data_IF_747207928978
#
_entry.id   IF_747207928978
#
_cell.length_a   1.000
_cell.length_b   1.000
_cell.length_c   1.000
_cell.angle_alpha   90.00
_cell.angle_beta   90.00
_cell.angle_gamma   90.00
#
_symmetry.space_group_name_H-M   'P 1'
#
loop_
_entity.id
_entity.type
_entity.pdbx_description
1 polymer ?
#
# COMPACT_ATOMS: atom_id res chain seq x y z
N UNK A 1 -6.54 -4.62 20.91
CA UNK A 1 -7.00 -3.59 20.73
C UNK A 1 -7.84 -5.51 19.71
N UNK A 2 -8.77 -6.06 20.47
CA UNK A 2 -9.62 -7.26 19.76
C UNK A 2 -10.09 -6.79 18.63
N UNK A 3 -10.23 -7.05 17.90
CA UNK A 3 -10.99 -6.90 16.57
C UNK A 3 -11.91 -7.79 16.19
N UNK A 4 -13.40 -7.67 15.70
CA UNK A 4 -14.35 -8.64 15.79
C UNK A 4 -14.40 -8.78 14.39
N UNK A 5 -14.17 -9.62 13.46
CA UNK A 5 -14.41 -9.74 11.97
C UNK A 5 -15.57 -10.77 11.68
N UNK A 6 -16.23 -10.25 10.78
CA UNK A 6 -17.63 -11.02 10.55
C UNK A 6 -17.30 -11.74 8.84
N UNK A 7 -17.00 -12.69 8.63
CA UNK A 7 -16.71 -13.38 7.42
C UNK A 7 -17.82 -13.45 6.34
N UNK A 8 -18.95 -13.96 7.51
CA UNK A 8 -20.08 -14.11 6.83
C UNK A 8 -20.89 -13.13 6.15
N UNK A 9 -21.13 -11.84 7.05
CA UNK A 9 -21.77 -10.32 6.86
C UNK A 9 -20.93 -9.77 6.12
N UNK A 10 -19.27 -9.91 6.27
CA UNK A 10 -18.22 -9.10 5.23
C UNK A 10 -18.04 -7.78 6.01
N UNK A 11 -18.19 -8.05 7.45
CA UNK A 11 -17.95 -6.72 8.50
C UNK A 11 -17.02 -6.68 9.00
N UNK A 12 -15.83 -5.91 9.42
CA UNK A 12 -14.98 -5.96 10.40
C UNK A 12 -14.93 -4.64 10.88
N UNK A 13 -14.91 -4.59 12.55
CA UNK A 13 -15.25 -3.39 13.12
C UNK A 13 -14.26 -2.39 13.10
N UNK A 14 -13.20 -2.18 11.82
CA UNK A 14 -12.12 -1.14 11.31
C UNK A 14 -13.21 -0.20 9.92
N UNK A 15 -14.43 -0.72 9.98
CA UNK A 15 -15.62 -0.32 9.04
C UNK A 15 -15.03 -0.58 7.51
N UNK A 16 -13.60 -0.28 7.17
CA UNK A 16 -13.23 -0.45 5.84
C UNK A 16 -13.87 -1.48 5.10
N UNK A 17 -13.89 -2.80 5.90
CA UNK A 17 -14.69 -4.22 4.91
C UNK A 17 -16.00 -3.70 4.46
N UNK A 18 -16.90 -3.11 5.37
CA UNK A 18 -18.82 -2.97 5.22
C UNK A 18 -17.95 -1.49 4.14
N UNK A 19 -17.33 -0.47 3.89
CA UNK A 19 -17.61 0.65 2.98
C UNK A 19 -16.47 0.25 2.03
N UNK A 20 -15.25 -0.35 1.32
CA UNK A 20 -14.86 -0.43 0.35
C UNK A 20 -15.11 -1.75 -0.44
N UNK A 21 -16.23 -2.53 0.66
CA UNK A 21 -16.64 -3.79 -0.03
C UNK A 21 -15.58 -4.99 -0.27
N UNK A 22 -13.70 -4.70 -0.14
CA UNK A 22 -13.17 -5.47 0.00
C UNK A 22 -12.30 -5.63 1.07
N UNK A 23 -11.77 -7.23 1.85
CA UNK A 23 -11.27 -7.49 2.68
C UNK A 23 -10.21 -6.85 3.27
N UNK A 24 -9.94 -5.85 4.28
CA UNK A 24 -9.00 -5.15 5.29
C UNK A 24 -7.98 -6.27 5.62
N UNK A 25 -6.69 -6.11 5.93
CA UNK A 25 -5.66 -6.51 6.36
C UNK A 25 -5.94 -7.76 7.65
N UNK A 26 -6.96 -6.96 8.47
CA UNK A 26 -7.18 -8.09 9.66
C UNK A 26 -8.49 -9.57 8.63
N UNK A 27 -9.93 -8.31 7.79
CA UNK A 27 -10.12 -9.66 7.50
C UNK A 27 -9.76 -11.11 6.48
N UNK A 28 -8.95 -10.21 6.09
CA UNK A 28 -7.53 -11.50 5.04
C UNK A 28 -7.23 -11.96 6.15
N UNK A 29 -6.17 -11.88 7.25
CA UNK A 29 -5.83 -12.72 8.16
C UNK A 29 -6.98 -13.71 8.55
N UNK A 30 -7.62 -12.97 9.00
CA UNK A 30 -9.05 -13.84 9.37
C UNK A 30 -9.56 -15.16 8.40
N UNK A 31 -9.71 -14.95 7.16
CA UNK A 31 -10.28 -15.79 5.87
C UNK A 31 -9.13 -16.77 6.01
N UNK A 32 -7.85 -16.38 5.92
CA UNK A 32 -6.82 -16.99 5.76
C UNK A 32 -6.90 -18.10 7.12
N UNK A 33 -7.12 -17.78 8.23
CA UNK A 33 -6.93 -18.77 8.81
C UNK A 33 -7.96 -19.85 8.72
N UNK A 34 -9.43 -19.24 8.73
CA UNK A 34 -10.12 -20.14 8.28
C UNK A 34 -10.15 -20.54 6.77
N UNK A 35 -9.08 -20.68 6.19
CA UNK A 35 -8.47 -21.79 5.08
C UNK A 35 -9.71 -21.26 3.85
N UNK A 36 -10.25 -20.22 4.12
CA UNK A 36 -11.24 -18.96 2.52
C UNK A 36 -10.10 -18.61 1.28
N UNK A 37 -11.02 -18.69 0.62
CA UNK A 37 -10.34 -18.29 -0.96
C UNK A 37 -10.22 -16.42 -0.57
N UNK A 38 -9.44 -15.84 -0.35
CA UNK A 38 -9.99 -14.19 -0.05
C UNK A 38 -10.82 -13.30 -1.11
N UNK A 39 -10.18 -13.94 -2.20
CA UNK A 39 -11.25 -13.28 -3.59
C UNK A 39 -12.26 -13.58 -3.72
N UNK A 40 -12.84 -15.01 -3.10
CA UNK A 40 -14.41 -15.04 -3.14
C UNK A 40 -15.21 -14.06 -1.98
N UNK A 41 -14.21 -13.60 -1.16
CA UNK A 41 -14.91 -12.64 0.32
C UNK A 41 -14.53 -10.99 -0.61
N UNK A 42 -14.37 -10.50 -2.13
CA UNK A 42 -14.67 -9.22 -2.56
C UNK A 42 -15.70 -9.30 -2.88
N UNK A 43 -16.30 -8.47 -2.80
CA UNK A 43 -17.69 -7.97 -3.13
C UNK A 43 -18.27 -8.17 -4.92
N UNK A 44 -19.16 -8.79 -5.06
CA UNK A 44 -18.88 -8.96 -6.83
C UNK A 44 -19.59 -7.60 -8.03
N UNK A 45 -19.57 -7.17 -6.81
CA UNK A 45 -19.64 -5.84 -7.54
C UNK A 45 -18.17 -5.34 -8.56
N UNK A 46 -16.93 -5.75 -8.09
CA UNK A 46 -15.84 -5.82 -8.52
C UNK A 46 -15.96 -6.79 -9.39
N UNK A 47 -16.41 -7.78 -9.94
CA UNK A 47 -15.97 -8.70 -10.55
C UNK A 47 -16.36 -8.35 -12.17
N UNK A 48 -15.42 -8.98 -13.22
CA UNK A 48 -16.03 -8.46 -14.60
C UNK A 48 -16.61 -8.53 -14.87
N UNK A 49 -17.50 -9.61 -14.88
CA UNK A 49 -18.72 -9.75 -15.00
C UNK A 49 -19.73 -8.59 -15.47
N UNK A 50 -20.08 -8.61 -13.57
CA UNK A 50 -21.00 -6.60 -13.55
C UNK A 50 -20.35 -5.32 -13.95
N UNK A 51 -19.01 -5.82 -14.10
CA UNK A 51 -18.01 -4.61 -14.90
C UNK A 51 -18.84 -4.85 -16.49
N UNK A 52 -18.52 -5.39 -17.13
CA UNK A 52 -19.04 -5.44 -18.57
C UNK A 52 -20.57 -5.74 -18.73
N UNK A 53 -21.39 -5.95 -17.88
CA UNK A 53 -23.22 -5.59 -17.69
C UNK A 53 -23.09 -4.61 -17.67
N UNK A 54 -22.35 -3.34 -16.60
CA UNK A 54 -22.88 -2.27 -16.75
C UNK A 54 -22.09 -1.17 -17.43
N UNK A 55 -21.64 -1.72 -18.57
CA UNK A 55 -20.86 -0.87 -19.57
C UNK A 55 -21.75 -1.84 -21.09
N UNK A 56 -22.63 -2.83 -20.61
CA UNK A 56 -23.17 -3.50 -22.35
C UNK A 56 -23.65 -2.28 -22.86
N UNK A 57 -24.58 -1.21 -22.42
CA UNK A 57 -24.80 -0.44 -23.56
C UNK A 57 -23.43 0.78 -23.95
N UNK A 58 -24.06 1.47 -25.24
CA UNK A 58 -22.62 2.36 -25.31
C UNK A 58 -23.12 3.79 -24.20
N UNK A 59 -22.33 4.27 -24.10
CA UNK A 59 -21.84 5.48 -22.87
C UNK A 59 -21.88 6.53 -24.40
N UNK A 60 -23.43 6.73 -24.89
CA UNK A 60 -23.32 8.44 -25.96
C UNK A 60 -22.97 9.42 -25.19
N UNK A 61 -22.74 10.23 -25.83
CA UNK A 61 -21.91 11.61 -25.37
C UNK A 61 -23.55 12.51 -24.95
N UNK A 62 -24.13 13.52 -24.34
CA UNK A 62 -25.31 14.26 -23.71
C UNK A 62 -25.26 15.07 -24.71
N UNK A 63 -26.53 14.36 -25.85
CA UNK A 63 -27.04 15.70 -27.02
C UNK A 63 -27.35 16.69 -26.28
N UNK A 64 -26.86 17.56 -27.05
CA UNK A 64 -27.13 19.26 -26.37
C UNK A 64 -25.91 19.99 -25.25
N UNK A 65 -24.79 18.85 -24.77
CA UNK A 65 -23.40 20.08 -24.22
C UNK A 65 -22.75 20.40 -25.68
N UNK A 66 -23.06 21.67 -25.41
CA UNK A 66 -22.10 22.33 -26.39
C UNK A 66 -20.51 22.19 -25.66
N UNK A 67 -19.98 20.77 -26.36
CA UNK A 67 -18.90 20.47 -25.88
C UNK A 67 -17.83 21.37 -26.46
N UNK A 68 -17.32 22.15 -25.64
CA UNK A 68 -16.38 23.51 -25.94
C UNK A 68 -15.41 22.87 -26.74
N UNK A 69 -15.09 22.92 -28.12
CA UNK A 69 -13.58 22.14 -28.25
C UNK A 69 -12.23 22.92 -27.78
N UNK A 70 -12.12 22.51 -26.51
CA UNK A 70 -10.77 22.85 -25.54
C UNK A 70 -9.68 21.85 -25.84
N UNK A 71 -8.82 22.59 -26.34
CA UNK A 71 -7.21 21.74 -26.40
C UNK A 71 -7.20 21.76 -24.90
N UNK A 72 -7.01 20.57 -24.77
CA UNK A 72 -6.80 19.71 -22.96
C UNK A 72 -5.52 20.06 -23.11
N UNK A 73 -4.41 21.21 -23.31
CA UNK A 73 -2.88 20.55 -23.00
C UNK A 73 -2.80 20.27 -21.74
N UNK A 74 -1.85 19.32 -21.37
CA UNK A 74 -0.57 19.24 -20.31
C UNK A 74 -0.67 19.94 -19.32
N UNK A 75 -1.22 19.73 -18.10
CA UNK A 75 -1.03 20.27 -17.05
C UNK A 75 0.55 21.17 -17.27
N UNK A 76 1.11 22.45 -16.61
CA UNK A 76 2.47 23.11 -17.24
C UNK A 76 2.58 22.49 -15.38
N UNK A 77 2.96 21.34 -15.89
CA UNK A 77 4.35 20.58 -13.96
C UNK A 77 5.55 21.39 -14.11
N UNK A 78 5.16 22.99 -13.03
CA UNK A 78 6.29 23.79 -12.33
C UNK A 78 6.81 22.82 -11.50
N UNK A 79 8.29 22.26 -11.49
CA UNK A 79 8.78 22.01 -10.56
C UNK A 79 9.01 22.52 -9.52
N UNK A 80 8.76 22.08 -8.26
CA UNK A 80 8.78 23.51 -6.99
C UNK A 80 10.62 23.93 -6.77
N UNK A 81 10.56 25.20 -6.71
CA UNK A 81 12.11 25.69 -6.31
C UNK A 81 12.78 24.72 -4.87
N UNK A 82 13.40 24.35 -5.20
CA UNK A 82 14.43 22.84 -4.31
C UNK A 82 15.08 21.97 -5.06
N UNK A 83 15.91 21.42 -4.18
CA UNK A 83 16.97 20.42 -4.44
C UNK A 83 16.10 18.93 -5.05
N UNK A 84 16.10 18.48 -6.60
CA UNK A 84 15.34 17.23 -6.89
C UNK A 84 15.61 16.16 -6.36
N UNK A 85 14.90 15.97 -6.01
CA UNK A 85 15.05 14.34 -5.05
C UNK A 85 15.54 13.47 -5.89
N UNK A 86 16.65 12.60 -5.22
CA UNK A 86 17.62 11.82 -6.32
C UNK A 86 17.03 10.61 -6.71
N UNK A 87 15.69 10.12 -5.52
CA UNK A 87 15.32 8.78 -5.84
C UNK A 87 13.74 8.89 -6.38
N UNK A 88 12.65 8.24 -6.96
CA UNK A 88 11.40 8.67 -7.31
C UNK A 88 11.13 7.87 -5.58
N UNK A 89 9.65 8.66 -5.22
CA UNK A 89 9.11 7.36 -4.56
C UNK A 89 8.63 6.03 -4.67
N UNK A 90 8.92 5.13 -4.18
CA UNK A 90 8.69 3.71 -4.50
C UNK A 90 7.20 3.33 -4.25
N UNK A 91 6.68 2.69 -4.96
CA UNK A 91 5.09 2.19 -4.46
C UNK A 91 5.22 1.13 -3.46
N UNK A 92 4.22 0.95 -2.87
CA UNK A 92 3.74 -0.22 -1.62
C UNK A 92 4.29 -1.38 -2.62
N UNK A 93 4.54 -1.55 -3.37
CA UNK A 93 4.47 -3.04 -4.45
C UNK A 93 6.16 -3.09 -4.24
N UNK A 94 6.64 -2.02 -4.58
CA UNK A 94 8.16 -1.75 -5.47
C UNK A 94 8.69 -2.14 -3.43
N UNK A 95 8.40 -1.56 -2.62
CA UNK A 95 9.28 -1.57 -1.16
C UNK A 95 8.99 -2.83 -0.33
N UNK A 96 7.41 -3.62 -0.67
CA UNK A 96 7.45 -4.84 -0.75
C UNK A 96 7.99 -6.06 -1.59
N UNK A 97 8.48 -5.65 -2.65
CA UNK A 97 9.54 -6.59 -3.15
C UNK A 97 11.15 -6.86 -3.05
N UNK A 98 11.42 -5.61 -2.19
CA UNK A 98 12.72 -4.85 -1.41
C UNK A 98 13.01 -5.59 -0.34
N UNK A 99 11.62 -5.70 0.13
CA UNK A 99 11.75 -6.37 1.94
C UNK A 99 12.38 -8.10 1.52
N UNK A 100 13.26 -8.67 1.95
CA UNK A 100 14.61 -9.70 1.66
C UNK A 100 15.83 -9.35 0.87
N UNK A 101 15.70 -8.30 -0.15
CA UNK A 101 17.03 -8.25 -1.19
C UNK A 101 18.28 -7.82 -0.54
N UNK A 102 17.99 -7.19 0.83
CA UNK A 102 19.19 -6.39 1.39
C UNK A 102 19.28 -6.57 2.46
N UNK A 103 20.28 -7.22 2.95
CA UNK A 103 20.57 -7.80 4.32
C UNK A 103 20.36 -5.81 5.09
N UNK A 104 19.65 -5.68 5.92
CA UNK A 104 19.56 -4.71 7.19
C UNK A 104 21.01 -4.83 7.52
N UNK A 105 21.48 -3.28 6.92
CA UNK A 105 22.76 -3.04 7.65
C UNK A 105 22.39 -3.14 9.33
N UNK A 106 22.96 -4.65 9.20
CA UNK A 106 23.81 -5.10 11.32
C UNK A 106 24.47 -4.25 11.34
N UNK A 107 23.79 -3.42 13.04
CA UNK A 107 24.17 -2.64 13.52
C UNK A 107 25.70 -3.12 13.91
N UNK A 108 26.61 -2.26 12.86
CA UNK A 108 28.37 -2.46 13.31
C UNK A 108 28.31 -2.80 14.75
N UNK A 109 28.53 -3.58 15.45
CA UNK A 109 29.47 -3.77 16.89
C UNK A 109 30.68 -3.30 17.32
N UNK A 110 30.78 -1.97 17.56
CA UNK A 110 31.53 -0.97 18.03
C UNK A 110 32.53 -1.85 18.79
N UNK A 111 33.86 -2.07 18.62
CA UNK A 111 34.79 -1.89 19.88
C UNK A 111 35.91 -1.43 20.05
N UNK A 112 35.98 -0.94 21.50
CA UNK A 112 36.84 0.01 22.39
C UNK A 112 38.48 -0.23 21.56
N UNK A 113 39.12 0.86 20.95
CA UNK A 113 40.33 0.83 20.22
C UNK A 113 41.44 0.20 21.29
N UNK A 114 41.23 1.10 22.43
CA UNK A 114 42.57 0.18 23.07
C UNK A 114 42.53 -1.12 23.74
N UNK A 115 41.15 -1.80 24.52
CA UNK A 115 41.17 -2.80 24.77
C UNK A 115 40.78 -4.17 23.74
N UNK A 116 40.05 -3.66 23.07
CA UNK A 116 39.38 -4.38 22.21
C UNK A 116 38.32 -5.46 22.11
N UNK A 117 37.72 -4.69 23.36
CA UNK A 117 36.16 -5.04 24.20
C UNK A 117 35.22 -4.38 23.34
N UNK A 118 34.06 -5.10 23.92
CA UNK A 118 33.24 -4.57 23.27
C UNK A 118 31.97 -3.89 24.45
N UNK A 119 30.74 -2.78 24.22
CA UNK A 119 30.07 -2.30 25.55
C UNK A 119 30.96 -0.82 26.04
N UNK A 120 32.05 -0.74 25.49
CA UNK A 120 31.95 0.34 25.80
C UNK A 120 33.34 1.33 24.69
N UNK A 121 33.41 2.72 24.62
CA UNK A 121 34.21 3.68 23.70
C UNK A 121 35.26 4.22 24.53
N UNK A 122 36.50 4.40 23.46
CA UNK A 122 37.63 4.89 24.00
C UNK A 122 37.85 5.68 25.31
N UNK A 123 36.63 6.46 25.74
CA UNK A 123 36.87 7.52 26.39
C UNK A 123 36.93 6.89 27.81
N UNK A 124 35.76 5.43 27.61
CA UNK A 124 35.08 5.02 28.85
C UNK A 124 35.74 3.86 29.15
N UNK A 125 37.27 3.70 28.45
CA UNK A 125 38.37 2.37 28.95
C UNK A 125 39.14 2.39 30.24
N UNK A 126 38.52 1.52 31.16
CA UNK A 126 39.27 1.48 32.21
C UNK A 126 40.68 0.33 31.94
N UNK A 127 40.95 0.10 30.87
CA UNK A 127 42.40 -0.15 30.83
C UNK A 127 43.25 0.83 30.25
#
# INVERSE_FOLDING_TARGET
>A
MDCVVDLELRKCDCGVYAVEKIPCSRAIAAGSYAGLHISTHVCPVYSKDILFEGYSENIYPCVGQQIETRTCSPPEVKRGLGRQKKSRWQSWLELLRRRGRTPQKQHKVYRCSVCKETGHTRPQCQK
#
